data_IF_414694691723
#
_entry.id   IF_414694691723
#
_cell.length_a   1.000
_cell.length_b   1.000
_cell.length_c   1.000
_cell.angle_alpha   90.00
_cell.angle_beta   90.00
_cell.angle_gamma   90.00
#
_symmetry.space_group_name_H-M   'P 1'
#
loop_
_entity.id
_entity.type
_entity.pdbx_description
1 polymer ?
#
# COMPACT_ATOMS: atom_id res chain seq x y z
N UNK A 1 -31.71 13.22 -13.45
CA UNK A 1 -31.40 11.90 -12.54
C UNK A 1 -30.54 12.23 -11.54
N UNK A 2 -30.80 11.70 -10.18
CA UNK A 2 -29.97 12.12 -9.21
C UNK A 2 -28.55 11.22 -9.10
N UNK A 3 -27.44 11.85 -9.07
CA UNK A 3 -25.91 11.54 -8.79
C UNK A 3 -25.86 10.77 -7.53
N UNK A 4 -26.87 9.94 -7.09
CA UNK A 4 -26.33 9.02 -5.85
C UNK A 4 -25.59 7.76 -6.10
N UNK A 5 -24.37 7.72 -5.60
CA UNK A 5 -23.75 6.72 -5.21
C UNK A 5 -22.42 6.70 -6.44
N UNK A 6 -21.75 8.02 -6.69
CA UNK A 6 -20.06 7.65 -7.01
C UNK A 6 -20.07 6.61 -5.80
N UNK A 7 -19.32 5.81 -6.57
CA UNK A 7 -18.52 4.75 -5.82
C UNK A 7 -17.43 5.09 -5.37
N UNK A 8 -17.52 5.69 -4.16
CA UNK A 8 -16.79 5.28 -2.84
C UNK A 8 -17.27 4.15 -1.67
N UNK A 9 -17.81 2.78 -1.96
CA UNK A 9 -17.70 2.11 -1.41
C UNK A 9 -17.14 1.59 -0.11
N UNK A 10 -16.34 2.74 0.80
CA UNK A 10 -15.98 2.39 1.67
C UNK A 10 -16.80 3.78 2.90
N UNK A 11 -17.27 2.88 3.84
CA UNK A 11 -17.63 3.35 4.99
C UNK A 11 -17.05 4.51 5.42
N UNK A 12 -17.40 5.92 5.74
CA UNK A 12 -16.23 6.45 6.23
C UNK A 12 -16.23 6.36 8.08
N UNK A 13 -15.02 5.85 7.86
CA UNK A 13 -14.36 5.63 9.69
C UNK A 13 -14.85 6.79 10.71
N UNK A 14 -15.19 6.60 11.93
CA UNK A 14 -14.87 7.81 12.77
C UNK A 14 -13.79 7.89 13.27
N UNK A 15 -12.86 9.46 13.63
CA UNK A 15 -11.59 9.24 13.94
C UNK A 15 -11.65 8.86 14.84
N UNK A 16 -12.19 8.72 15.96
CA UNK A 16 -11.81 7.84 17.43
C UNK A 16 -12.54 7.00 17.32
N UNK A 17 -13.04 6.18 16.42
CA UNK A 17 -12.90 4.28 16.10
C UNK A 17 -11.43 3.97 16.48
N UNK A 18 -12.17 2.51 16.69
CA UNK A 18 -10.61 1.63 16.84
C UNK A 18 -9.84 0.83 15.82
N UNK A 19 -9.70 2.09 15.05
CA UNK A 19 -8.76 1.42 13.95
C UNK A 19 -7.52 1.81 13.65
N UNK A 20 -6.32 1.20 12.97
CA UNK A 20 -4.94 1.48 12.70
C UNK A 20 -5.02 2.67 12.87
N UNK A 21 -3.93 3.60 13.73
CA UNK A 21 -4.35 5.01 12.62
C UNK A 21 -4.00 5.12 11.61
N UNK A 22 -2.49 4.85 10.97
CA UNK A 22 -2.72 4.78 9.67
C UNK A 22 -3.15 5.33 8.76
N UNK A 23 -4.45 3.99 8.91
CA UNK A 23 -5.62 3.63 7.84
C UNK A 23 -6.24 5.55 8.22
N UNK A 24 -6.78 5.21 9.36
CA UNK A 24 -8.01 6.07 9.83
C UNK A 24 -7.30 8.21 9.66
N UNK A 25 -5.97 7.93 9.20
CA UNK A 25 -4.99 9.46 8.54
C UNK A 25 -4.98 9.46 7.10
N UNK A 26 -5.21 8.17 6.67
CA UNK A 26 -4.80 8.15 5.13
C UNK A 26 -5.86 7.59 4.26
N UNK A 27 -7.12 7.77 5.37
CA UNK A 27 -8.14 7.99 4.71
C UNK A 27 -9.18 8.86 3.97
N UNK A 28 -8.99 10.12 4.62
CA UNK A 28 -9.40 11.54 3.92
C UNK A 28 -8.48 11.56 2.65
N UNK A 29 -6.95 11.46 2.81
CA UNK A 29 -5.89 11.72 1.44
C UNK A 29 -6.81 11.02 0.31
N UNK A 30 -7.22 9.43 0.55
CA UNK A 30 -7.18 8.87 -0.09
C UNK A 30 -8.56 9.12 -1.23
N UNK A 31 -9.80 9.81 -0.29
CA UNK A 31 -11.47 9.77 -0.68
C UNK A 31 -11.10 11.09 -1.47
N UNK A 32 -10.17 12.32 -1.22
CA UNK A 32 -10.51 13.33 -1.88
C UNK A 32 -9.39 13.31 -3.27
N UNK A 33 -8.67 11.88 -2.86
CA UNK A 33 -7.85 11.96 -4.40
C UNK A 33 -8.76 11.05 -5.38
N UNK A 34 -9.46 10.75 -4.70
CA UNK A 34 -10.88 9.86 -5.83
C UNK A 34 -11.46 10.78 -6.09
N UNK A 35 -12.44 11.50 -5.56
CA UNK A 35 -12.98 12.57 -6.47
C UNK A 35 -12.11 13.39 -7.19
N UNK A 36 -11.14 14.12 -6.85
CA UNK A 36 -10.56 15.10 -7.94
C UNK A 36 -10.47 13.80 -9.01
N UNK A 37 -10.16 12.93 -9.08
CA UNK A 37 -9.42 12.15 -10.69
C UNK A 37 -11.40 11.63 -11.20
N UNK A 38 -12.50 11.64 -10.12
CA UNK A 38 -13.61 10.69 -10.67
C UNK A 38 -14.00 12.11 -11.50
N UNK A 39 -13.77 13.72 -10.90
CA UNK A 39 -14.92 14.62 -11.58
C UNK A 39 -14.07 15.18 -12.20
N UNK A 40 -14.80 15.39 -13.59
CA UNK A 40 -14.42 16.10 -15.14
C UNK A 40 -14.14 17.87 -15.39
N UNK A 41 -15.02 18.30 -14.14
CA UNK A 41 -15.44 19.72 -13.98
C UNK A 41 -14.83 19.91 -12.61
N UNK A 42 -14.50 21.48 -12.45
CA UNK A 42 -14.14 21.97 -11.23
C UNK A 42 -15.70 22.34 -10.55
N UNK A 43 -16.24 22.37 -11.13
CA UNK A 43 -17.55 22.55 -10.10
C UNK A 43 -18.37 21.20 -9.67
N UNK A 44 -18.30 20.28 -10.57
CA UNK A 44 -18.80 19.00 -10.09
C UNK A 44 -17.42 18.88 -8.64
N UNK A 45 -16.22 18.99 -8.72
CA UNK A 45 -15.31 18.65 -8.12
C UNK A 45 -15.13 19.54 -6.67
N UNK A 46 -15.64 20.73 -6.45
CA UNK A 46 -16.13 21.43 -5.37
C UNK A 46 -16.84 21.32 -4.98
N UNK A 47 -18.58 20.64 -5.75
CA UNK A 47 -19.82 20.34 -4.93
C UNK A 47 -19.47 18.93 -3.78
N UNK A 48 -18.60 18.01 -4.79
CA UNK A 48 -18.73 16.93 -4.08
C UNK A 48 -17.33 16.88 -2.86
N UNK A 49 -16.52 17.99 -3.00
CA UNK A 49 -15.60 18.27 -2.00
C UNK A 49 -16.21 18.73 -1.03
N UNK A 50 -17.23 19.34 -0.83
CA UNK A 50 -17.68 20.66 -0.11
C UNK A 50 -18.84 19.15 0.57
N UNK A 51 -19.41 18.16 0.48
CA UNK A 51 -20.72 17.33 0.91
C UNK A 51 -19.20 16.40 1.58
N UNK A 52 -18.14 15.92 0.97
CA UNK A 52 -17.20 14.65 1.50
C UNK A 52 -16.56 15.56 2.61
N UNK A 53 -16.02 17.14 2.69
CA UNK A 53 -15.65 17.88 3.94
C UNK A 53 -16.24 17.77 5.00
N UNK A 54 -17.89 17.95 4.33
CA UNK A 54 -18.87 18.20 5.72
C UNK A 54 -19.37 16.57 6.39
N UNK A 55 -19.09 15.33 5.69
CA UNK A 55 -18.98 14.08 6.40
C UNK A 55 -17.81 13.38 6.95
N UNK A 56 -17.05 14.23 7.05
CA UNK A 56 -15.55 14.16 8.04
C UNK A 56 -15.55 14.66 8.80
N UNK A 57 -15.82 16.09 8.56
CA UNK A 57 -16.10 16.97 9.97
C UNK A 57 -17.39 15.98 10.60
N UNK A 58 -18.37 16.25 10.72
CA UNK A 58 -19.24 14.80 11.24
C UNK A 58 -18.94 13.85 12.14
N UNK A 59 -17.64 12.89 11.58
CA UNK A 59 -17.02 11.98 11.98
C UNK A 59 -15.53 12.50 12.66
N UNK A 60 -15.38 13.82 12.72
CA UNK A 60 -14.44 14.24 13.80
C UNK A 60 -12.88 14.56 13.08
N UNK A 61 -13.15 14.48 11.90
CA UNK A 61 -12.06 14.81 11.42
C UNK A 61 -11.48 16.43 10.76
N UNK A 62 -10.35 16.99 11.09
CA UNK A 62 -10.23 18.33 10.62
C UNK A 62 -10.51 18.84 9.40
N UNK A 63 -10.72 19.98 9.11
CA UNK A 63 -11.24 20.78 7.55
C UNK A 63 -10.70 20.99 6.67
N UNK A 64 -9.29 20.61 7.04
CA UNK A 64 -8.25 20.96 5.74
C UNK A 64 -7.67 20.01 4.96
N UNK A 65 -7.83 18.74 4.91
CA UNK A 65 -7.69 17.72 4.01
C UNK A 65 -7.82 18.24 2.68
N UNK A 66 -8.75 18.75 1.94
CA UNK A 66 -9.34 19.42 0.74
C UNK A 66 -8.18 20.29 0.14
N UNK A 67 -7.84 21.09 1.11
CA UNK A 67 -6.77 21.55 0.51
C UNK A 67 -5.21 21.48 0.07
N UNK A 68 -5.02 20.34 0.28
CA UNK A 68 -3.97 19.53 -0.40
C UNK A 68 -4.37 19.23 -1.91
N UNK A 69 -5.35 18.99 -2.16
CA UNK A 69 -5.56 19.07 -3.52
C UNK A 69 -6.51 20.06 -4.58
N UNK A 70 -6.41 21.24 -3.91
CA UNK A 70 -6.58 22.70 -4.25
C UNK A 70 -5.52 23.15 -5.58
N UNK A 71 -6.32 23.53 -6.72
CA UNK A 71 -5.03 23.79 -7.93
C UNK A 71 -4.63 22.66 -8.95
N UNK A 72 -5.11 21.21 -8.59
CA UNK A 72 -4.38 19.80 -8.92
C UNK A 72 -6.42 19.71 -10.23
N UNK A 73 -5.27 19.24 -11.30
CA UNK A 73 -6.54 19.22 -12.33
C UNK A 73 -6.68 17.97 -12.40
N UNK A 74 -7.96 17.24 -12.76
CA UNK A 74 -8.36 15.98 -13.33
C UNK A 74 -7.18 15.11 -13.64
N UNK A 75 -6.74 15.89 -15.27
CA UNK A 75 -5.32 15.55 -15.80
C UNK A 75 -4.21 15.30 -14.87
N UNK A 76 -3.57 16.09 -14.37
CA UNK A 76 -2.60 15.85 -13.16
C UNK A 76 -2.54 14.53 -11.99
N UNK A 77 -3.94 14.50 -11.94
CA UNK A 77 -3.94 13.42 -10.66
C UNK A 77 -4.13 12.09 -11.17
N UNK A 78 -4.80 12.15 -12.76
CA UNK A 78 -4.61 10.74 -13.35
C UNK A 78 -3.27 10.20 -13.68
N UNK A 79 -2.24 10.99 -13.70
CA UNK A 79 -0.71 11.09 -14.24
C UNK A 79 0.09 9.84 -13.56
N UNK A 80 0.66 8.82 -14.27
CA UNK A 80 1.00 7.93 -13.05
C UNK A 80 2.30 8.63 -12.57
N UNK A 81 2.29 8.25 -11.08
CA UNK A 81 3.45 8.55 -10.35
C UNK A 81 4.54 7.60 -10.65
N UNK A 82 5.74 8.45 -11.67
CA UNK A 82 6.76 7.87 -11.62
C UNK A 82 7.58 7.88 -10.54
N UNK A 83 7.66 6.56 -9.79
CA UNK A 83 8.54 6.14 -8.59
C UNK A 83 9.99 5.52 -9.54
N UNK A 84 11.12 6.29 -9.14
CA UNK A 84 12.56 6.06 -9.50
C UNK A 84 11.98 4.96 -8.26
N UNK A 85 12.51 3.97 -9.16
CA UNK A 85 12.83 2.49 -8.59
C UNK A 85 14.30 2.39 -8.28
N UNK A 86 13.68 2.71 -6.94
CA UNK A 86 15.56 2.54 -5.85
C UNK A 86 16.17 1.50 -6.45
N UNK A 87 16.83 1.58 -6.99
CA UNK A 87 18.01 0.31 -7.61
C UNK A 87 18.39 -0.55 -5.84
N UNK A 88 18.17 -0.08 -5.04
CA UNK A 88 18.46 -0.91 -3.85
C UNK A 88 17.16 -2.48 -4.37
N UNK A 89 17.98 -3.53 -4.47
CA UNK A 89 17.08 -5.02 -4.43
C UNK A 89 17.35 -5.27 -3.01
N UNK A 90 16.40 -5.90 -2.32
CA UNK A 90 16.52 -6.28 -1.28
C UNK A 90 17.15 -7.34 -1.15
N UNK A 91 17.99 -7.90 0.01
CA UNK A 91 19.25 -7.98 -0.05
C UNK A 91 18.75 -9.67 0.66
N UNK A 92 17.49 -9.20 1.20
CA UNK A 92 16.75 -10.52 2.23
C UNK A 92 15.70 -10.64 2.58
N UNK A 93 14.99 -11.50 2.70
CA UNK A 93 14.02 -11.79 2.81
C UNK A 93 13.39 -12.59 4.09
N UNK A 94 12.70 -12.52 5.59
CA UNK A 94 12.39 -12.88 6.38
C UNK A 94 10.91 -12.59 6.80
N UNK A 95 10.35 -14.21 7.66
CA UNK A 95 9.12 -14.04 7.73
C UNK A 95 8.40 -13.02 8.69
N UNK A 96 7.48 -12.33 8.91
CA UNK A 96 6.71 -11.64 9.59
C UNK A 96 7.30 -11.93 11.15
N UNK A 97 7.34 -11.10 11.73
CA UNK A 97 8.24 -11.41 13.25
C UNK A 97 7.91 -9.84 14.08
N UNK A 98 7.17 -10.31 14.88
CA UNK A 98 6.53 -8.92 15.98
C UNK A 98 8.73 -8.03 16.18
N UNK A 99 9.16 -9.13 16.40
CA UNK A 99 10.49 -8.77 16.76
C UNK A 99 11.53 -7.93 15.84
N UNK A 100 10.33 -8.36 14.07
CA UNK A 100 11.37 -7.57 13.06
C UNK A 100 11.74 -6.37 13.23
N UNK A 101 11.20 -5.71 13.78
CA UNK A 101 12.04 -3.95 14.02
C UNK A 101 13.25 -4.00 14.73
N UNK A 102 12.88 -4.61 15.87
CA UNK A 102 14.21 -4.80 16.46
C UNK A 102 15.41 -5.91 15.98
N UNK A 103 15.14 -6.07 15.55
CA UNK A 103 16.00 -7.13 14.54
C UNK A 103 16.67 -6.57 13.76
N UNK A 104 15.99 -5.61 12.52
CA UNK A 104 16.36 -4.38 11.62
C UNK A 104 17.18 -3.59 11.90
N UNK A 105 16.89 -3.22 13.52
CA UNK A 105 17.42 -2.04 14.32
C UNK A 105 19.00 -2.58 14.64
N UNK A 106 19.26 -3.73 14.82
CA UNK A 106 20.50 -4.65 15.09
C UNK A 106 21.18 -4.40 14.12
N UNK A 107 20.82 -5.17 13.01
CA UNK A 107 21.56 -5.19 12.09
C UNK A 107 22.14 -3.78 11.42
N UNK A 108 21.29 -2.25 11.10
CA UNK A 108 21.68 -1.35 10.83
C UNK A 108 22.61 -0.93 11.36
N UNK A 109 22.29 -1.26 12.72
CA UNK A 109 23.96 -0.99 13.72
C UNK A 109 25.05 -1.59 13.74
N UNK A 110 24.89 -2.80 13.13
CA UNK A 110 26.54 -3.57 13.73
C UNK A 110 26.77 -3.58 11.68
N UNK A 111 25.68 -3.15 10.88
CA UNK A 111 26.15 -3.08 9.17
C UNK A 111 27.51 -3.43 9.00
N UNK A 112 28.51 -2.80 9.68
CA UNK A 112 29.51 -2.57 9.38
C UNK A 112 30.00 -3.88 9.70
N UNK A 113 30.22 -4.95 10.10
CA UNK A 113 30.10 -6.74 10.43
C UNK A 113 30.11 -7.11 8.98
N UNK A 114 28.73 -7.33 8.71
CA UNK A 114 28.68 -7.59 7.11
C UNK A 114 29.00 -7.03 6.16
N UNK A 115 29.49 -5.71 6.30
CA UNK A 115 30.03 -5.05 5.01
C UNK A 115 31.76 -5.48 4.81
N UNK A 116 32.24 -5.67 5.88
CA UNK A 116 33.93 -5.97 6.48
C UNK A 116 34.21 -7.25 6.00
N UNK A 117 33.42 -8.55 5.44
CA UNK A 117 33.16 -9.63 5.92
C UNK A 117 33.29 -10.13 4.15
N UNK A 118 34.54 -10.79 3.35
CA UNK A 118 34.65 -11.19 2.43
C UNK A 118 33.72 -11.24 1.43
N UNK A 119 33.06 -12.43 2.33
CA UNK A 119 32.03 -13.87 1.88
C UNK A 119 30.58 -12.99 1.43
N UNK A 120 30.29 -12.25 3.06
CA UNK A 120 28.60 -11.69 2.82
C UNK A 120 29.15 -10.23 2.20
N UNK A 121 29.58 -9.28 2.18
CA UNK A 121 29.84 -7.96 1.40
C UNK A 121 29.66 -7.76 -0.04
N UNK A 122 29.94 -9.14 -1.18
CA UNK A 122 29.29 -9.38 -2.22
C UNK A 122 27.95 -9.44 -2.43
N UNK A 123 27.25 -10.94 -1.33
CA UNK A 123 25.88 -11.06 -1.16
C UNK A 123 25.49 -9.88 -0.88
N UNK A 124 25.45 -9.13 0.25
CA UNK A 124 24.61 -8.09 0.79
C UNK A 124 25.11 -6.65 0.73
N UNK A 125 24.82 -6.06 -0.47
CA UNK A 125 25.30 -4.72 -1.21
C UNK A 125 24.47 -3.44 -0.34
N UNK A 126 23.79 -3.70 1.05
CA UNK A 126 23.28 -2.82 1.26
C UNK A 126 22.26 -3.02 2.55
N UNK A 127 22.29 -2.17 3.47
CA UNK A 127 21.74 -2.66 5.06
C UNK A 127 20.27 -3.05 4.82
N UNK A 128 20.10 -4.29 5.57
CA UNK A 128 18.60 -4.61 5.16
C UNK A 128 17.78 -4.05 5.21
N UNK A 129 16.86 -3.59 4.27
CA UNK A 129 15.68 -2.71 3.89
C UNK A 129 14.99 -3.84 4.40
N UNK A 130 13.82 -3.56 5.09
CA UNK A 130 12.99 -4.12 5.01
C UNK A 130 11.90 -6.07 5.49
N UNK A 131 11.74 -6.07 6.31
CA UNK A 131 11.06 -7.17 6.94
C UNK A 131 9.84 -7.07 5.85
N UNK A 132 9.52 -7.53 4.45
CA UNK A 132 8.47 -7.90 3.88
C UNK A 132 7.56 -9.09 4.49
N UNK A 133 6.45 -8.68 5.53
CA UNK A 133 5.59 -9.42 6.11
C UNK A 133 4.68 -10.48 4.03
N UNK A 134 5.76 -11.66 4.47
CA UNK A 134 4.93 -12.71 3.31
C UNK A 134 3.29 -12.95 3.65
N UNK A 135 3.01 -12.22 4.88
CA UNK A 135 1.56 -12.32 4.99
C UNK A 135 0.98 -11.29 4.68
N UNK A 136 0.61 -11.89 3.04
CA UNK A 136 -0.34 -10.95 2.48
C UNK A 136 -1.85 -10.28 3.04
N UNK A 137 -1.49 -9.08 3.44
CA UNK A 137 -2.68 -8.40 4.12
C UNK A 137 -3.57 -7.77 3.08
N UNK A 138 -4.41 -8.79 3.26
CA UNK A 138 -6.31 -8.46 3.11
C UNK A 138 -6.75 -9.60 2.43
N UNK A 139 -8.27 -9.80 2.83
CA UNK A 139 -9.83 -9.78 2.27
C UNK A 139 -9.82 -10.28 0.85
N UNK A 140 -10.44 -11.70 1.41
CA UNK A 140 -11.25 -11.77 0.26
C UNK A 140 -10.57 -12.76 -0.86
N UNK A 141 -11.27 -13.61 -1.62
CA UNK A 141 -11.12 -15.00 -2.17
C UNK A 141 -10.79 -15.88 -2.38
N UNK A 142 -11.30 -17.26 -3.09
CA UNK A 142 -10.56 -18.68 -2.62
C UNK A 142 -9.11 -19.22 -2.25
N UNK A 143 -8.60 -19.21 -1.35
CA UNK A 143 -7.36 -19.48 -0.76
C UNK A 143 -6.81 -21.10 -1.83
N UNK A 144 -7.71 -21.83 -2.25
CA UNK A 144 -7.42 -22.96 -2.44
C UNK A 144 -6.54 -22.53 -4.36
N UNK A 145 -7.45 -21.99 -4.90
CA UNK A 145 -7.24 -21.82 -6.31
C UNK A 145 -5.90 -20.70 -6.43
N UNK A 146 -5.81 -20.10 -5.32
CA UNK A 146 -4.22 -19.22 -5.61
C UNK A 146 -3.38 -19.70 -5.20
N UNK A 147 -3.06 -20.80 -4.01
CA UNK A 147 -2.35 -21.81 -3.74
C UNK A 147 -1.83 -22.10 -4.59
N UNK A 148 -2.57 -22.84 -5.87
CA UNK A 148 -2.68 -23.62 -7.22
C UNK A 148 -1.88 -22.63 -8.00
N UNK A 149 -2.43 -21.43 -8.33
CA UNK A 149 -1.32 -20.87 -9.30
C UNK A 149 -0.06 -20.50 -8.43
N UNK A 150 -0.34 -19.93 -7.41
CA UNK A 150 1.34 -19.99 -7.01
C UNK A 150 1.91 -20.89 -6.65
N UNK A 151 1.91 -22.39 -6.76
CA UNK A 151 2.84 -23.34 -6.54
C UNK A 151 3.05 -23.76 -8.11
N UNK A 152 2.05 -23.46 -9.03
CA UNK A 152 1.98 -24.04 -10.76
C UNK A 152 3.24 -22.49 -11.03
N UNK A 153 3.24 -21.29 -10.61
CA UNK A 153 4.03 -20.23 -10.95
C UNK A 153 5.78 -20.63 -10.37
N UNK A 154 5.70 -21.22 -9.33
CA UNK A 154 6.80 -21.54 -8.18
C UNK A 154 7.68 -23.05 -8.76
N UNK A 155 6.82 -24.20 -9.63
CA UNK A 155 6.94 -24.97 -10.33
C UNK A 155 7.56 -24.70 -11.70
N UNK A 156 6.89 -23.93 -12.40
CA UNK A 156 7.65 -22.80 -13.62
C UNK A 156 8.70 -22.45 -13.28
N UNK A 157 9.09 -21.45 -12.14
CA UNK A 157 10.05 -20.44 -12.06
C UNK A 157 10.96 -21.59 -11.98
N UNK A 158 11.31 -22.70 -11.20
CA UNK A 158 11.98 -23.31 -10.91
C UNK A 158 12.27 -24.24 -11.98
N UNK A 159 11.62 -24.56 -13.04
CA UNK A 159 12.38 -25.59 -13.67
C UNK A 159 11.82 -27.39 -13.17
N UNK A 160 11.41 -27.42 -11.57
CA UNK A 160 11.39 -28.60 -11.14
C UNK A 160 10.13 -29.14 -11.56
N UNK A 161 9.60 -30.11 -12.14
CA UNK A 161 8.97 -31.37 -12.34
C UNK A 161 7.35 -31.12 -12.68
N UNK A 162 5.93 -31.42 -13.25
CA UNK A 162 4.91 -31.36 -13.56
C UNK A 162 4.60 -31.54 -12.20
N UNK A 163 3.06 -30.88 -11.84
CA UNK A 163 2.33 -30.83 -10.73
C UNK A 163 1.31 -32.71 -10.96
N UNK A 164 2.21 -33.96 -10.40
CA UNK A 164 0.87 -34.87 -9.67
C UNK A 164 -0.07 -34.47 -9.52
N UNK A 165 -1.50 -34.45 -9.88
CA UNK A 165 -2.36 -34.32 -9.57
C UNK A 165 -3.69 -33.55 -10.41
N UNK A 166 -3.22 -33.40 -12.07
CA UNK A 166 -4.65 -33.50 -13.02
C UNK A 166 -5.03 -34.59 -13.72
N UNK A 167 -6.02 -35.17 -12.85
CA UNK A 167 -7.19 -36.16 -13.07
C UNK A 167 -8.45 -35.91 -12.35
#
# INVERSE_FOLDING_TARGET
ISIGNLRTGTTLLRHDSFHPRPLIKRLPVNQFSCIRRICSSDASYQKQTKDLTQRFKERGYKDNWAKRFEGLTQLESLQPKVKEKAEHVPSCFTQYSPLGKAFKDIIRKHWYIIATDPQLKPIFKYPLCTVWSLKDPQMGGDIERKLFQRESFRIHRLNTLSPLGLN
#
